data_IF_395281793329
#
_entry.id   IF_395281793329
#
_cell.length_a   1.000
_cell.length_b   1.000
_cell.length_c   1.000
_cell.angle_alpha   90.00
_cell.angle_beta   90.00
_cell.angle_gamma   90.00
#
_symmetry.space_group_name_H-M   'P 1'
#
loop_
_entity.id
_entity.type
_entity.pdbx_description
1 polymer ?
#
# COMPACT_ATOMS: atom_id res chain seq x y z
N UNK A 1 -5.93 -50.54 -7.10
CA UNK A 1 -5.60 -49.20 -6.87
C UNK A 1 -4.71 -48.62 -8.66
N UNK A 2 -5.25 -48.04 -8.82
CA UNK A 2 -4.07 -47.37 -10.11
C UNK A 2 -3.03 -46.30 -8.99
N UNK A 3 -1.52 -47.01 -9.10
CA UNK A 3 -0.85 -46.75 -8.68
C UNK A 3 -0.49 -45.01 -9.01
N UNK A 4 -1.15 -44.07 -9.73
CA UNK A 4 -1.15 -43.04 -9.30
C UNK A 4 -1.53 -41.81 -8.42
N UNK A 5 -2.75 -42.64 -7.67
CA UNK A 5 -3.40 -42.24 -6.83
C UNK A 5 -2.39 -41.85 -5.61
N UNK A 6 -1.62 -42.99 -5.40
CA UNK A 6 -0.23 -42.82 -4.55
C UNK A 6 0.58 -41.22 -4.19
N UNK A 7 0.49 -40.42 -5.49
CA UNK A 7 1.26 -38.84 -5.83
C UNK A 7 -0.01 -37.76 -5.66
N UNK A 8 -0.63 -38.27 -5.03
CA UNK A 8 -2.30 -37.61 -5.58
C UNK A 8 -1.91 -36.13 -4.16
N UNK A 9 -1.41 -36.82 -3.22
CA UNK A 9 -1.32 -35.90 -2.18
C UNK A 9 0.04 -35.05 -2.17
N UNK A 10 1.05 -35.30 -2.84
CA UNK A 10 2.39 -34.67 -3.24
C UNK A 10 1.81 -33.56 -4.61
N UNK A 11 1.09 -33.86 -5.35
CA UNK A 11 0.67 -33.10 -6.54
C UNK A 11 -0.07 -31.89 -6.14
N UNK A 12 -1.28 -32.87 -5.03
CA UNK A 12 -2.02 -31.54 -4.17
C UNK A 12 -1.26 -30.17 -3.90
N UNK A 13 -0.27 -30.90 -2.58
CA UNK A 13 0.74 -29.41 -2.28
C UNK A 13 1.59 -28.62 -3.27
N UNK A 14 1.97 -29.73 -4.54
CA UNK A 14 2.38 -28.59 -5.16
C UNK A 14 2.12 -27.68 -5.96
N UNK A 15 0.32 -28.25 -6.59
CA UNK A 15 -0.85 -27.04 -6.65
C UNK A 15 -1.07 -26.32 -6.39
N UNK A 16 -1.46 -26.36 -5.06
CA UNK A 16 -1.40 -25.55 -4.07
C UNK A 16 -0.44 -24.40 -3.37
N UNK A 17 1.03 -25.04 -3.14
CA UNK A 17 2.17 -23.86 -3.44
C UNK A 17 2.34 -22.90 -4.46
N UNK A 18 1.82 -23.55 -5.49
CA UNK A 18 2.32 -23.00 -7.34
C UNK A 18 1.25 -21.91 -7.49
N UNK A 19 -0.23 -21.94 -7.16
CA UNK A 19 -1.20 -20.99 -6.72
C UNK A 19 -1.45 -20.01 -5.47
N UNK A 20 -0.61 -20.29 -4.48
CA UNK A 20 0.16 -19.43 -3.69
C UNK A 20 0.93 -18.42 -4.00
N UNK A 21 2.17 -18.93 -4.89
CA UNK A 21 3.01 -18.57 -5.17
C UNK A 21 2.67 -17.38 -6.13
N UNK A 22 1.78 -17.67 -7.22
CA UNK A 22 1.75 -17.24 -8.37
C UNK A 22 0.87 -15.90 -7.84
N UNK A 23 -0.26 -16.00 -6.96
CA UNK A 23 -1.18 -14.99 -6.17
C UNK A 23 -0.52 -13.89 -5.62
N UNK A 24 0.76 -14.45 -4.85
CA UNK A 24 1.83 -13.37 -4.42
C UNK A 24 2.75 -12.52 -5.54
N UNK A 25 2.59 -13.03 -6.41
CA UNK A 25 3.55 -12.73 -7.36
C UNK A 25 2.50 -11.80 -8.27
N UNK A 26 1.14 -12.20 -8.44
CA UNK A 26 0.21 -11.04 -9.11
C UNK A 26 0.29 -9.89 -8.44
N UNK A 27 0.03 -9.95 -6.88
CA UNK A 27 -0.15 -8.90 -6.40
C UNK A 27 1.00 -7.96 -6.68
N UNK A 28 1.96 -8.38 -6.22
CA UNK A 28 3.17 -7.63 -6.57
C UNK A 28 3.84 -6.76 -7.96
N UNK A 29 3.16 -7.85 -8.95
CA UNK A 29 3.64 -6.87 -10.42
C UNK A 29 2.13 -6.08 -10.57
N UNK A 30 0.88 -6.50 -9.79
CA UNK A 30 -0.04 -5.49 -10.66
C UNK A 30 -0.48 -4.14 -9.59
N UNK A 31 0.37 -3.88 -8.25
CA UNK A 31 -0.07 -2.73 -7.57
C UNK A 31 0.77 -1.60 -8.19
N UNK A 32 0.26 -1.05 -8.81
CA UNK A 32 0.71 -0.09 -8.90
C UNK A 32 1.17 1.84 -8.37
N UNK A 33 2.53 2.03 -8.40
CA UNK A 33 2.22 3.97 -7.67
C UNK A 33 1.28 4.44 -8.03
N UNK A 34 0.61 4.43 -9.20
CA UNK A 34 -0.49 5.32 -9.50
C UNK A 34 -1.65 4.87 -8.67
N UNK A 35 -1.89 3.57 -8.25
CA UNK A 35 -3.16 3.28 -7.61
C UNK A 35 -2.90 3.52 -6.19
N UNK A 36 -1.88 3.30 -5.69
CA UNK A 36 -1.66 3.95 -4.33
C UNK A 36 -1.91 5.50 -4.05
N UNK A 37 -1.35 5.85 -4.69
CA UNK A 37 -1.58 7.54 -4.68
C UNK A 37 -3.06 7.72 -4.50
N UNK A 38 -3.75 7.06 -5.66
CA UNK A 38 -5.15 7.47 -5.77
C UNK A 38 -6.34 6.91 -4.40
N UNK A 39 -5.29 5.70 -4.24
CA UNK A 39 -6.56 5.47 -2.84
C UNK A 39 -6.17 6.50 -1.87
N UNK A 40 -4.72 6.24 -1.20
CA UNK A 40 -4.83 7.29 -0.59
C UNK A 40 -4.91 8.56 -0.57
N UNK A 41 -4.99 9.33 -1.70
CA UNK A 41 -5.25 10.44 -1.73
C UNK A 41 -7.07 10.86 -1.50
N UNK A 42 -7.97 9.72 -1.85
CA UNK A 42 -9.13 9.57 -1.52
C UNK A 42 -9.68 9.40 -0.24
N UNK A 43 -8.67 8.69 0.63
CA UNK A 43 -8.73 8.46 1.45
C UNK A 43 -8.99 9.92 2.48
N UNK A 44 -7.80 10.80 2.03
CA UNK A 44 -7.17 11.88 2.49
C UNK A 44 -8.46 13.04 2.20
N UNK A 45 -9.11 12.91 0.99
CA UNK A 45 -10.24 14.01 0.61
C UNK A 45 -11.31 13.53 1.99
N UNK A 46 -11.59 12.33 2.50
CA UNK A 46 -12.68 11.61 2.91
C UNK A 46 -12.20 12.30 4.71
N UNK A 47 -11.09 12.68 4.84
CA UNK A 47 -10.08 12.48 6.57
C UNK A 47 -10.36 14.39 6.62
N UNK A 48 -9.49 14.82 5.31
CA UNK A 48 -9.28 16.36 5.47
C UNK A 48 -10.17 17.33 5.56
N UNK A 49 -11.74 16.94 5.34
CA UNK A 49 -12.96 17.98 4.97
C UNK A 49 -12.75 18.58 4.15
N UNK A 50 -13.24 20.35 4.26
CA UNK A 50 -14.14 20.71 3.52
C UNK A 50 -12.69 21.50 1.86
N UNK A 51 -11.47 21.59 2.78
CA UNK A 51 -10.28 22.06 2.32
C UNK A 51 -9.56 21.42 2.01
N UNK A 52 -9.76 19.77 1.75
CA UNK A 52 -8.67 18.59 1.14
C UNK A 52 -8.98 18.88 -0.11
N UNK A 53 -7.98 18.99 -0.83
CA UNK A 53 -7.58 19.03 -2.49
C UNK A 53 -7.48 17.67 -3.11
N UNK A 54 -6.83 17.86 -3.77
CA UNK A 54 -6.09 16.21 -5.06
C UNK A 54 -4.94 16.66 -5.20
N UNK A 55 -4.43 18.16 -5.32
CA UNK A 55 -3.70 18.69 -5.68
C UNK A 55 -2.37 19.05 -4.10
N UNK A 56 -3.17 18.87 -3.00
CA UNK A 56 -2.65 18.81 -2.07
C UNK A 56 -1.44 17.09 -1.73
N UNK A 57 -1.54 16.53 -2.63
CA UNK A 57 -1.36 14.93 -2.43
C UNK A 57 -0.24 14.82 -3.28
N UNK A 58 1.16 14.05 -2.86
CA UNK A 58 1.72 13.51 -3.64
C UNK A 58 3.02 12.14 -2.98
N UNK A 59 3.08 11.51 -3.85
CA UNK A 59 4.15 10.25 -3.66
C UNK A 59 5.73 10.51 -3.66
N UNK A 60 6.20 9.81 -2.32
CA UNK A 60 7.54 9.92 -2.33
C UNK A 60 8.50 8.88 -2.09
N UNK A 61 9.30 8.84 -2.39
CA UNK A 61 10.10 6.92 -2.07
C UNK A 61 9.79 6.51 -0.81
N UNK A 62 9.83 5.41 -0.03
CA UNK A 62 10.04 5.43 1.52
C UNK A 62 11.78 5.28 2.00
N UNK A 63 11.72 6.04 2.90
CA UNK A 63 12.98 5.85 3.30
C UNK A 63 12.97 5.03 4.35
N UNK A 64 11.97 4.41 4.85
CA UNK A 64 12.28 3.60 6.21
C UNK A 64 12.25 1.91 5.70
N UNK A 65 12.84 0.97 6.08
CA UNK A 65 12.87 -0.43 5.95
C UNK A 65 11.15 -1.12 5.62
N UNK A 66 10.74 -1.86 4.92
CA UNK A 66 9.26 -1.93 4.88
C UNK A 66 8.34 -1.08 4.34
N UNK A 67 8.85 0.03 3.84
CA UNK A 67 8.14 1.22 3.04
C UNK A 67 8.42 1.26 1.68
N UNK A 68 7.28 1.11 1.30
CA UNK A 68 7.86 1.33 -0.36
C UNK A 68 7.64 2.87 -0.61
N UNK A 69 6.36 3.29 -0.56
CA UNK A 69 6.17 4.42 -0.93
C UNK A 69 5.13 5.51 0.53
N UNK A 70 5.08 6.78 0.33
CA UNK A 70 4.49 7.79 1.40
C UNK A 70 4.01 8.43 0.59
N UNK A 71 2.72 8.39 0.44
CA UNK A 71 1.75 9.39 0.21
C UNK A 71 1.21 11.05 0.92
N UNK A 72 1.76 11.42 0.45
CA UNK A 72 2.60 12.98 1.79
C UNK A 72 1.05 13.88 1.40
N UNK A 73 0.20 14.31 1.95
CA UNK A 73 -0.90 15.21 2.15
C UNK A 73 -0.60 16.39 2.02
N UNK A 74 -0.48 17.20 1.62
CA UNK A 74 -0.28 18.71 2.74
C UNK A 74 -1.18 19.68 2.47
N UNK A 75 -2.36 19.88 3.44
CA UNK A 75 -2.94 20.71 3.34
C UNK A 75 -2.98 22.18 4.00
N UNK A 76 -3.85 22.57 3.88
CA UNK A 76 -3.77 24.35 4.79
C UNK A 76 -3.52 24.16 5.93
N UNK A 77 -4.02 23.27 6.70
CA UNK A 77 -4.24 22.97 8.19
C UNK A 77 -3.54 21.72 8.78
N UNK A 78 -3.70 21.07 7.85
CA UNK A 78 -2.91 19.47 8.56
C UNK A 78 -2.23 18.93 7.02
N UNK A 79 -1.49 18.27 7.66
CA UNK A 79 -0.57 17.12 6.78
C UNK A 79 -1.10 16.02 7.30
N UNK A 80 -1.33 14.77 6.67
CA UNK A 80 -0.88 13.89 6.44
C UNK A 80 0.19 12.74 5.79
N UNK A 81 0.72 11.69 6.28
CA UNK A 81 1.41 10.89 6.07
C UNK A 81 1.12 9.43 5.81
N UNK A 82 0.73 9.30 4.41
CA UNK A 82 0.38 7.66 4.54
C UNK A 82 1.90 6.53 4.28
N UNK A 83 2.17 5.88 4.75
CA UNK A 83 3.33 5.30 4.74
C UNK A 83 3.10 3.63 3.89
N UNK A 84 2.92 2.88 3.01
CA UNK A 84 2.58 1.95 2.13
C UNK A 84 3.54 1.27 1.90
N UNK A 85 3.47 0.00 2.32
CA UNK A 85 3.97 -1.22 1.76
C UNK A 85 4.11 -1.41 0.33
N UNK A 86 5.03 -3.15 -0.19
CA UNK A 86 4.77 -3.49 -1.48
C UNK A 86 3.47 -3.85 -2.01
N UNK A 87 2.82 -3.99 -0.65
CA UNK A 87 1.60 -4.79 -0.99
C UNK A 87 0.05 -3.86 -0.95
N UNK A 88 0.57 -2.12 -0.86
CA UNK A 88 -0.26 -1.48 -0.78
C UNK A 88 -1.40 -1.16 0.27
N UNK A 89 -0.09 -1.43 1.94
CA UNK A 89 -1.16 -1.51 3.04
C UNK A 89 -0.20 -0.41 3.69
N UNK A 90 -0.92 0.13 4.74
CA UNK A 90 -0.45 1.22 5.61
C UNK A 90 0.79 0.22 6.34
N UNK A 91 1.80 1.02 7.20
CA UNK A 91 2.27 0.33 8.02
C UNK A 91 2.38 1.14 9.25
N UNK A 92 1.65 2.34 9.27
CA UNK A 92 1.65 3.30 10.37
C UNK A 92 0.44 3.71 9.67
N UNK A 93 -1.01 4.15 11.38
CA UNK A 93 -1.67 4.65 11.32
C UNK A 93 -1.26 6.04 11.33
N UNK A 94 -1.70 7.03 10.20
CA UNK A 94 -1.43 8.65 10.25
C UNK A 94 -2.04 9.18 11.20
N UNK A 95 -1.17 10.04 11.37
CA UNK A 95 -1.82 10.98 12.72
C UNK A 95 -1.83 12.61 12.23
N UNK A 96 -2.54 12.90 11.87
CA UNK A 96 -3.00 15.10 11.43
C UNK A 96 -1.54 15.48 12.19
N UNK A 97 -1.08 15.90 11.42
CA UNK A 97 0.33 16.66 12.11
C UNK A 97 -0.16 18.30 11.37
N UNK A 98 0.31 19.19 12.32
CA UNK A 98 -0.44 20.71 12.16
C UNK A 98 0.70 20.87 11.13
N UNK A 99 -0.12 21.66 9.81
CA UNK A 99 0.97 22.14 9.21
C UNK A 99 2.41 23.14 9.58
N UNK A 100 2.55 23.96 10.72
CA UNK A 100 3.40 24.48 11.61
C UNK A 100 4.25 23.77 11.90
N UNK A 101 4.31 22.59 12.49
CA UNK A 101 5.15 21.53 13.13
C UNK A 101 6.28 21.01 12.40
N UNK A 102 6.27 21.08 10.45
CA UNK A 102 6.36 20.72 9.54
C UNK A 102 8.33 21.42 9.59
N UNK A 103 9.28 20.54 10.04
CA UNK A 103 10.83 20.94 9.94
C UNK A 103 10.78 21.38 8.73
N UNK A 104 11.41 22.85 8.20
CA UNK A 104 11.88 23.50 7.34
C UNK A 104 13.09 22.26 6.48
N UNK A 105 12.71 21.66 5.31
CA UNK A 105 13.91 20.67 5.00
C UNK A 105 14.48 21.78 3.89
#
# INVERSE_FOLDING_TARGET
MPRWIWFAPLTLLILAGAVWAFRWGWIAATITETDVINIYTQRYLSEGGATARLTDCTAVPGQQSGVWIVVRCVGAEARFDYPVDRFGRLRAVPAPQRATDAPET
#
